data_IF_300344957319
#
_entry.id   IF_300344957319
#
_cell.length_a   1.000
_cell.length_b   1.000
_cell.length_c   1.000
_cell.angle_alpha   90.00
_cell.angle_beta   90.00
_cell.angle_gamma   90.00
#
_symmetry.space_group_name_H-M   'P 1'
#
loop_
_entity.id
_entity.type
_entity.pdbx_description
1 polymer ?
#
# COMPACT_ATOMS: atom_id res chain seq x y z
N UNK A 1 1.01 -26.68 -21.95
CA UNK A 1 2.28 -27.35 -21.46
C UNK A 1 3.24 -26.32 -20.29
N UNK A 2 3.59 -25.41 -21.14
CA UNK A 2 4.35 -23.98 -19.91
C UNK A 2 3.82 -23.51 -19.19
N UNK A 3 2.10 -23.12 -20.15
CA UNK A 3 1.41 -22.46 -18.82
C UNK A 3 0.75 -22.62 -17.75
N UNK A 4 0.46 -24.17 -17.51
CA UNK A 4 0.20 -25.21 -16.18
C UNK A 4 1.36 -25.08 -15.75
N UNK A 5 2.42 -25.57 -15.74
CA UNK A 5 3.80 -25.67 -15.21
C UNK A 5 3.80 -23.86 -13.93
N UNK A 6 4.29 -23.05 -14.98
CA UNK A 6 3.86 -22.25 -14.79
C UNK A 6 2.52 -21.63 -13.59
N UNK A 7 1.54 -22.01 -13.68
CA UNK A 7 0.54 -21.78 -12.92
C UNK A 7 0.72 -21.89 -11.88
N UNK A 8 1.09 -23.80 -11.37
CA UNK A 8 1.93 -24.43 -10.40
C UNK A 8 2.35 -23.39 -9.51
N UNK A 9 3.50 -23.64 -10.02
CA UNK A 9 4.75 -22.42 -9.46
C UNK A 9 4.58 -21.30 -8.67
N UNK A 10 3.76 -20.49 -9.86
CA UNK A 10 3.21 -19.30 -9.51
C UNK A 10 2.34 -19.30 -8.22
N UNK A 11 1.10 -19.94 -7.85
CA UNK A 11 0.28 -20.55 -7.13
C UNK A 11 1.21 -21.37 -5.69
N UNK A 12 2.46 -21.33 -5.72
CA UNK A 12 2.74 -22.17 -4.77
C UNK A 12 3.35 -20.58 -3.57
N UNK A 13 3.64 -20.05 -4.53
CA UNK A 13 4.38 -18.57 -4.16
C UNK A 13 3.47 -18.08 -3.24
N UNK A 14 1.65 -18.48 -2.93
CA UNK A 14 0.80 -17.86 -2.57
C UNK A 14 0.79 -18.13 -0.91
N UNK A 15 1.49 -19.39 -0.64
CA UNK A 15 1.43 -20.48 0.45
C UNK A 15 2.39 -19.78 1.57
N UNK A 16 3.65 -19.64 0.92
CA UNK A 16 4.50 -18.32 2.47
C UNK A 16 4.02 -16.95 2.23
N UNK A 17 3.19 -16.58 1.34
CA UNK A 17 2.68 -15.02 1.50
C UNK A 17 1.61 -15.41 2.41
N UNK A 18 0.49 -16.06 2.39
CA UNK A 18 -0.62 -16.45 3.59
C UNK A 18 0.10 -16.69 5.02
N UNK A 19 1.49 -17.03 4.86
CA UNK A 19 1.71 -17.81 6.19
C UNK A 19 2.25 -16.34 7.11
N UNK A 20 2.97 -15.53 6.09
CA UNK A 20 3.32 -13.94 6.48
C UNK A 20 2.40 -13.32 6.86
N UNK A 21 1.18 -13.41 5.79
CA UNK A 21 -0.23 -12.40 6.34
C UNK A 21 -0.69 -12.40 7.67
N UNK A 22 -1.12 -13.95 7.99
CA UNK A 22 -1.43 -15.18 9.31
C UNK A 22 -0.37 -14.39 10.76
N UNK A 23 0.73 -14.20 10.30
CA UNK A 23 1.80 -14.53 11.32
C UNK A 23 1.47 -12.47 11.67
N UNK A 24 1.76 -11.88 10.76
CA UNK A 24 1.56 -10.33 11.15
C UNK A 24 -0.13 -9.92 11.93
N UNK A 25 -0.95 -10.78 11.49
CA UNK A 25 -2.69 -10.50 12.18
C UNK A 25 -2.49 -11.27 13.39
N UNK A 26 -2.01 -12.17 13.49
CA UNK A 26 -1.77 -13.59 14.96
C UNK A 26 -0.88 -12.58 15.76
N UNK A 27 -0.21 -11.57 15.48
CA UNK A 27 1.04 -11.02 16.34
C UNK A 27 0.33 -9.65 17.00
N UNK A 28 -0.87 -9.41 16.01
CA UNK A 28 -1.89 -8.07 16.56
C UNK A 28 -2.90 -8.21 17.61
N UNK A 29 -3.30 -9.84 17.24
CA UNK A 29 -4.24 -10.79 17.96
C UNK A 29 -3.91 -10.38 19.50
N UNK A 30 -5.23 -9.99 19.90
CA UNK A 30 -4.90 -9.83 21.90
C UNK A 30 -4.13 -8.65 22.52
N UNK A 31 -3.33 -7.67 21.43
CA UNK A 31 -2.14 -7.25 22.07
C UNK A 31 -2.64 -5.60 22.04
N UNK A 32 -1.94 -5.15 23.06
CA UNK A 32 -2.24 -3.61 23.21
C UNK A 32 -1.77 -2.71 22.31
N UNK A 33 -2.43 -2.75 21.78
CA UNK A 33 -2.59 -2.20 20.14
C UNK A 33 -2.90 -0.53 20.25
N UNK A 34 -1.65 0.51 20.34
CA UNK A 34 -1.63 2.08 20.10
C UNK A 34 -1.93 2.75 19.26
N UNK A 35 -3.22 2.65 18.74
CA UNK A 35 -3.35 3.45 16.98
C UNK A 35 -2.66 4.53 16.73
N UNK A 36 -1.06 4.66 17.04
CA UNK A 36 -0.56 5.93 16.57
C UNK A 36 -0.29 5.63 14.93
N UNK A 37 0.40 6.77 13.98
CA UNK A 37 0.27 6.91 13.03
C UNK A 37 1.43 5.57 12.43
N UNK A 38 2.14 5.11 13.43
CA UNK A 38 3.52 4.16 12.60
C UNK A 38 2.61 2.66 12.97
N UNK A 39 1.98 2.29 14.07
CA UNK A 39 0.66 1.45 13.75
C UNK A 39 -0.24 1.19 12.54
N UNK A 40 -0.61 2.39 12.43
CA UNK A 40 -1.86 2.59 11.10
C UNK A 40 -0.94 2.47 10.02
N UNK A 41 -0.51 2.53 9.87
CA UNK A 41 0.81 2.35 9.09
C UNK A 41 0.95 1.04 8.41
N UNK A 42 1.28 0.28 9.53
CA UNK A 42 2.02 -1.46 9.73
C UNK A 42 0.23 -1.73 9.46
N UNK A 43 -0.48 -1.58 10.07
CA UNK A 43 -2.01 -1.83 9.16
C UNK A 43 -2.19 -2.03 8.46
N UNK A 44 -2.02 -1.06 7.58
CA UNK A 44 -2.41 -0.61 6.15
C UNK A 44 -1.12 -1.35 5.36
N UNK A 45 0.00 -1.27 5.49
CA UNK A 45 0.57 -2.39 4.86
C UNK A 45 0.03 -3.92 4.74
N UNK A 46 -0.54 -4.53 6.00
CA UNK A 46 -1.14 -5.69 5.78
C UNK A 46 -2.43 -5.87 4.88
N UNK A 47 -3.14 -5.05 5.15
CA UNK A 47 -4.22 -4.60 4.63
C UNK A 47 -4.09 -4.13 2.78
N UNK A 48 -3.17 -3.94 2.38
CA UNK A 48 -2.88 -3.33 0.87
C UNK A 48 -2.08 -4.81 0.81
N UNK A 49 -1.09 -5.70 0.79
CA UNK A 49 -0.79 -6.74 0.98
C UNK A 49 -1.55 -7.89 0.71
N UNK A 50 -2.46 -8.29 2.20
CA UNK A 50 -3.85 -9.06 1.65
C UNK A 50 -4.56 -8.66 0.00
N UNK A 51 -5.16 -7.45 -0.06
CA UNK A 51 -6.17 -6.96 -1.03
C UNK A 51 -5.16 -7.38 -2.82
N UNK A 52 -3.99 -7.08 -2.00
CA UNK A 52 -3.59 -7.07 -3.95
C UNK A 52 -2.95 -8.46 -4.28
N UNK A 53 -2.34 -9.68 -2.58
CA UNK A 53 -2.41 -10.47 -2.84
C UNK A 53 -3.03 -11.43 -3.11
N UNK A 54 -4.94 -11.28 -3.36
CA UNK A 54 -5.94 -11.97 -3.10
C UNK A 54 -6.12 -11.19 -4.77
N UNK A 55 -5.69 -10.90 -5.32
CA UNK A 55 -5.86 -10.35 -7.13
C UNK A 55 -4.67 -10.98 -7.67
N UNK A 56 -3.14 -11.74 -6.69
CA UNK A 56 -2.50 -12.75 -7.16
C UNK A 56 -2.73 -13.71 -8.14
N UNK A 57 -4.09 -14.52 -7.17
CA UNK A 57 -4.01 -15.79 -7.49
C UNK A 57 -4.78 -16.01 -8.88
N UNK A 58 -5.84 -14.80 -9.36
CA UNK A 58 -6.25 -15.00 -10.34
C UNK A 58 -4.85 -14.55 -11.43
N UNK A 59 -3.65 -14.25 -11.46
CA UNK A 59 -2.85 -13.73 -12.56
C UNK A 59 -2.04 -14.83 -12.43
N UNK A 60 -1.65 -15.82 -11.49
CA UNK A 60 -1.25 -16.64 -10.75
C UNK A 60 -1.75 -18.53 -11.78
N UNK A 61 -3.08 -17.82 -11.94
CA UNK A 61 -3.38 -19.12 -12.95
C UNK A 61 -3.54 -18.73 -14.31
N UNK A 62 -2.79 -19.40 -15.52
CA UNK A 62 -2.60 -18.65 -16.47
C UNK A 62 -4.38 -19.21 -17.29
N UNK A 63 -4.97 -19.66 -17.23
CA UNK A 63 -6.43 -19.56 -17.92
C UNK A 63 -7.22 -18.24 -17.13
N UNK A 64 -6.76 -18.07 -16.29
CA UNK A 64 -7.58 -16.71 -15.87
C UNK A 64 -6.54 -15.24 -16.66
N UNK A 65 -5.15 -15.50 -16.13
CA UNK A 65 -5.03 -14.52 -16.60
C UNK A 65 -4.63 -13.86 -18.33
N UNK A 66 -5.09 -15.16 -19.14
CA UNK A 66 -5.37 -14.86 -20.79
C UNK A 66 -6.07 -13.38 -20.73
N UNK A 67 -6.82 -13.30 -19.75
CA UNK A 67 -7.90 -12.13 -19.76
C UNK A 67 -7.70 -10.57 -19.09
N UNK A 68 -7.01 -10.65 -18.44
CA UNK A 68 -6.27 -9.52 -17.44
C UNK A 68 -4.94 -9.02 -17.57
N UNK A 69 -4.31 -10.18 -18.50
CA UNK A 69 -2.60 -9.80 -19.17
C UNK A 69 -2.17 -8.48 -19.46
N UNK A 70 -1.29 -8.08 -19.21
CA UNK A 70 -0.82 -6.57 -19.96
C UNK A 70 -2.01 -5.39 -19.91
N UNK A 71 -3.47 -6.15 -19.14
CA UNK A 71 -4.48 -4.63 -18.64
C UNK A 71 -3.70 -3.99 -17.22
N UNK A 72 -4.48 -3.30 -16.65
CA UNK A 72 -4.65 -2.34 -15.72
C UNK A 72 -4.82 -2.71 -14.39
N UNK A 73 -5.08 -4.59 -14.46
CA UNK A 73 -5.04 -5.41 -13.38
C UNK A 73 -4.17 -5.78 -12.98
N UNK A 74 -3.71 -6.02 -13.60
CA UNK A 74 -1.70 -6.05 -13.37
C UNK A 74 -1.47 -5.09 -12.66
N UNK A 75 -1.09 -3.64 -13.00
CA UNK A 75 -0.71 -2.64 -12.27
C UNK A 75 -1.32 -2.37 -11.04
N UNK A 76 -3.09 -2.52 -10.62
CA UNK A 76 -3.32 -2.41 -9.49
C UNK A 76 -3.06 -3.22 -8.64
N UNK A 77 -2.96 -4.96 -9.36
CA UNK A 77 -2.45 -6.02 -8.17
C UNK A 77 -0.81 -5.38 -7.80
N UNK A 78 -0.05 -5.23 -8.47
CA UNK A 78 1.60 -5.23 -7.97
C UNK A 78 1.74 -3.62 -7.85
N UNK A 79 0.69 -2.52 -7.65
CA UNK A 79 1.27 -1.50 -6.75
C UNK A 79 0.13 -2.03 -5.32
N UNK A 80 -0.87 -2.66 -5.34
CA UNK A 80 -0.93 -2.55 -4.17
C UNK A 80 -0.03 -3.72 -3.21
N UNK A 81 0.57 -4.63 -3.45
CA UNK A 81 1.33 -5.52 -3.47
C UNK A 81 2.37 -5.08 -2.44
N UNK A 82 3.42 -4.74 -3.87
CA UNK A 82 4.63 -4.04 -3.75
C UNK A 82 4.62 -2.79 -3.23
N UNK A 83 3.75 -1.74 -4.50
CA UNK A 83 4.20 -0.32 -4.48
C UNK A 83 3.53 0.29 -2.64
N UNK A 84 2.26 0.13 -3.19
CA UNK A 84 1.87 1.07 -1.42
C UNK A 84 2.28 -0.06 -0.20
N UNK A 85 2.25 -1.17 -0.45
CA UNK A 85 2.65 -1.97 0.81
C UNK A 85 4.04 -1.78 1.22
N UNK A 86 5.35 -1.69 0.48
CA UNK A 86 6.35 -1.15 0.40
C UNK A 86 6.57 0.41 0.98
N UNK A 87 5.90 1.33 0.68
CA UNK A 87 5.60 2.57 1.21
C UNK A 87 5.14 2.81 2.53
N UNK A 88 4.04 1.85 2.82
CA UNK A 88 3.25 2.03 4.36
C UNK A 88 4.39 1.32 5.03
N UNK A 89 4.89 0.45 5.10
CA UNK A 89 6.21 0.06 5.64
C UNK A 89 7.26 0.91 6.08
N UNK A 90 7.79 1.35 4.60
CA UNK A 90 8.50 2.69 5.17
C UNK A 90 8.00 3.81 5.79
N UNK A 91 7.20 4.13 5.41
CA UNK A 91 6.47 5.63 6.63
C UNK A 91 6.07 4.38 8.10
N UNK A 92 5.54 3.44 8.17
CA UNK A 92 5.38 2.84 9.53
C UNK A 92 6.92 3.08 10.34
N UNK A 93 8.32 2.55 9.89
CA UNK A 93 9.68 2.83 9.98
C UNK A 93 9.97 4.05 10.34
N UNK A 94 9.68 5.27 9.45
CA UNK A 94 9.77 6.07 9.78
C UNK A 94 9.43 7.03 10.83
N UNK A 95 8.08 6.88 10.97
CA UNK A 95 7.32 7.68 12.40
C UNK A 95 7.59 6.87 13.45
N UNK A 96 7.89 5.18 13.46
CA UNK A 96 8.76 4.72 14.38
C UNK A 96 10.06 5.08 14.94
N UNK A 97 10.46 5.27 14.24
CA UNK A 97 12.40 5.33 14.69
C UNK A 97 12.51 6.70 14.65
N UNK A 98 11.50 7.33 14.26
CA UNK A 98 12.05 9.26 14.13
C UNK A 98 12.31 9.13 15.60
N UNK A 99 11.93 8.97 16.56
CA UNK A 99 12.86 9.56 18.19
C UNK A 99 13.85 9.33 18.06
N UNK A 100 14.30 7.96 18.37
CA UNK A 100 15.63 7.36 17.99
C UNK A 100 17.10 8.48 16.49
N UNK A 101 16.38 8.50 15.47
CA UNK A 101 16.96 9.46 14.92
C UNK A 101 17.78 10.87 15.38
N UNK A 102 16.69 11.31 15.74
CA UNK A 102 16.10 13.05 15.90
C UNK A 102 16.13 13.32 17.35
N UNK A 103 16.01 12.46 17.97
CA UNK A 103 15.49 12.78 20.02
C UNK A 103 14.37 13.45 19.88
N UNK A 104 13.65 13.61 18.67
CA UNK A 104 12.34 14.62 18.59
C UNK A 104 11.21 13.81 18.40
N UNK A 105 9.57 14.09 18.45
CA UNK A 105 8.57 13.56 17.97
C UNK A 105 7.73 14.29 17.16
N UNK A 106 7.48 13.22 15.80
CA UNK A 106 6.95 13.85 14.64
C UNK A 106 5.82 14.56 15.31
N UNK A 107 4.71 14.95 14.59
CA UNK A 107 3.45 15.51 15.21
C UNK A 107 2.45 14.83 14.28
N UNK A 108 1.78 14.10 15.63
CA UNK A 108 0.90 12.89 15.37
C UNK A 108 -0.55 12.94 14.66
N UNK A 109 -0.89 14.89 15.06
CA UNK A 109 -2.17 14.98 14.11
C UNK A 109 -2.04 14.87 12.62
N UNK A 110 -0.69 15.69 12.13
CA UNK A 110 -0.13 15.33 10.86
C UNK A 110 -0.12 14.19 10.15
N UNK A 111 0.41 13.31 11.14
CA UNK A 111 0.76 11.60 10.57
C UNK A 111 -0.53 10.94 10.73
N UNK A 112 -1.54 11.48 11.46
CA UNK A 112 -2.86 10.63 11.18
C UNK A 112 -3.48 11.78 9.82
N UNK A 113 -3.87 12.71 9.55
CA UNK A 113 -4.32 13.24 8.08
C UNK A 113 -2.69 12.51 6.95
N UNK A 114 -1.58 12.20 6.96
CA UNK A 114 -0.75 11.61 5.95
C UNK A 114 -1.87 9.98 5.88
N UNK A 115 -1.79 9.17 7.03
CA UNK A 115 -1.82 7.63 6.77
C UNK A 115 -3.45 8.23 6.08
N UNK A 116 -4.70 8.80 7.12
CA UNK A 116 -6.33 8.09 6.31
C UNK A 116 -6.18 9.43 4.57
N UNK A 117 -5.40 10.26 4.12
CA UNK A 117 -5.70 10.64 3.06
C UNK A 117 -4.85 9.86 2.14
N UNK A 118 -3.67 9.04 2.26
CA UNK A 118 -3.00 8.33 1.59
C UNK A 118 -3.75 7.08 1.38
N UNK A 119 -4.19 6.50 2.55
CA UNK A 119 -5.09 5.41 2.25
C UNK A 119 -6.16 5.16 1.93
N UNK A 120 -6.82 6.24 1.87
CA UNK A 120 -8.45 6.20 1.15
C UNK A 120 -7.57 6.32 -0.39
N UNK A 121 -7.02 7.43 -0.74
CA UNK A 121 -6.89 7.76 -2.19
C UNK A 121 -5.58 6.41 -2.70
N UNK A 122 -4.87 5.58 -1.91
CA UNK A 122 -4.37 4.44 -2.59
C UNK A 122 -5.82 3.39 -3.02
N UNK A 123 -6.68 3.21 -2.06
CA UNK A 123 -7.49 2.31 -2.46
C UNK A 123 -8.66 3.11 -4.10
N UNK A 124 -8.60 4.36 -3.61
CA UNK A 124 -9.26 4.90 -4.17
C UNK A 124 -9.07 5.20 -5.87
N UNK A 125 -7.37 4.86 -5.95
CA UNK A 125 -6.68 4.61 -6.82
C UNK A 125 -7.10 3.08 -7.77
N UNK A 126 -6.12 2.67 -6.70
CA UNK A 126 -5.93 0.69 -7.41
C UNK A 126 -6.63 -0.49 -7.55
N UNK A 127 -8.24 0.12 -6.13
CA UNK A 127 -9.25 -0.73 -6.47
C UNK A 127 -10.06 -0.74 -7.64
N UNK A 128 -9.65 0.91 -8.38
CA UNK A 128 -10.88 1.10 -9.50
C UNK A 128 -10.29 0.39 -10.82
N UNK A 129 -8.80 0.28 -10.61
CA UNK A 129 -8.01 -0.09 -11.32
C UNK A 129 -8.38 -1.49 -11.95
N UNK A 130 -8.51 -2.55 -11.12
CA UNK A 130 -9.28 -4.02 -11.12
C UNK A 130 -9.94 -4.19 -12.22
N UNK A 131 -11.30 -3.02 -11.84
CA UNK A 131 -12.49 -3.32 -13.17
C UNK A 131 -12.36 -2.90 -14.23
N UNK A 132 -11.82 -2.18 -14.45
CA UNK A 132 -10.85 -1.26 -15.93
C UNK A 132 -10.43 -2.29 -16.52
N UNK A 133 -9.01 -2.97 -15.39
CA UNK A 133 -8.24 -3.88 -16.26
C UNK A 133 -9.57 -5.14 -16.68
N UNK A 134 -10.41 -5.46 -15.81
CA UNK A 134 -10.84 -6.67 -16.19
C UNK A 134 -12.10 -6.44 -17.49
N UNK A 135 -12.05 -5.32 -17.82
CA UNK A 135 -13.01 -4.77 -19.07
C UNK A 135 -11.94 -4.37 -19.92
N UNK A 136 -10.69 -5.06 -19.64
CA UNK A 136 -9.57 -5.05 -20.78
C UNK A 136 -8.35 -3.61 -21.72
N UNK A 137 -8.69 -2.98 -20.35
CA UNK A 137 -8.37 -1.62 -20.87
C UNK A 137 -6.45 -1.91 -20.80
N UNK A 138 -5.99 -1.89 -21.63
CA UNK A 138 -4.59 -2.38 -21.64
C UNK A 138 -3.32 -0.99 -21.07
N UNK A 139 -2.65 -1.81 -20.14
CA UNK A 139 -1.59 -0.78 -19.72
C UNK A 139 -0.29 -0.35 -21.26
N UNK A 140 0.13 0.36 -20.34
CA UNK A 140 1.43 1.10 -21.31
C UNK A 140 0.92 1.69 -22.80
N UNK A 141 -0.22 2.36 -22.42
CA UNK A 141 -0.69 2.76 -23.82
C UNK A 141 -0.54 4.46 -23.19
N UNK A 142 -0.24 5.64 -24.42
CA UNK A 142 -0.37 7.06 -23.87
C UNK A 142 -2.10 7.67 -23.74
N UNK A 143 -2.80 7.09 -24.29
CA UNK A 143 -4.28 7.12 -24.16
C UNK A 143 -5.13 6.10 -23.99
N UNK A 144 -6.28 6.49 -23.23
CA UNK A 144 -7.33 5.85 -23.19
C UNK A 144 -7.92 5.34 -24.51
N UNK A 145 -8.63 6.87 -25.34
CA UNK A 145 -9.28 7.07 -26.42
C UNK A 145 -8.72 6.34 -27.50
N UNK A 146 -7.67 5.69 -27.24
CA UNK A 146 -7.10 4.63 -28.72
C UNK A 146 -8.40 4.07 -29.73
N UNK A 147 -9.07 3.61 -28.26
CA UNK A 147 -10.10 2.27 -28.64
C UNK A 147 -11.37 3.14 -28.65
N UNK A 148 -12.47 3.16 -29.36
CA UNK A 148 -13.40 3.66 -29.33
C UNK A 148 -14.65 2.68 -27.79
N UNK A 149 -14.26 1.79 -27.78
CA UNK A 149 -15.13 0.89 -26.60
C UNK A 149 -14.77 1.05 -25.27
N UNK A 150 -13.75 1.85 -25.29
CA UNK A 150 -13.43 2.17 -23.75
C UNK A 150 -13.72 3.90 -23.50
N UNK A 151 -14.44 4.66 -24.47
CA UNK A 151 -15.06 5.23 -24.33
C UNK A 151 -15.86 5.57 -22.41
N UNK A 152 -16.40 4.66 -22.23
CA UNK A 152 -17.24 4.53 -21.15
C UNK A 152 -16.37 4.85 -19.60
N UNK A 153 -14.96 4.07 -20.09
CA UNK A 153 -14.20 3.83 -19.20
C UNK A 153 -13.59 5.22 -18.61
N UNK A 154 -13.56 6.30 -19.58
CA UNK A 154 -12.89 7.46 -18.97
C UNK A 154 -13.14 8.37 -18.00
N UNK A 155 -14.37 8.26 -17.41
CA UNK A 155 -14.78 8.71 -15.96
C UNK A 155 -14.16 8.28 -14.64
N UNK A 156 -13.63 6.95 -14.75
CA UNK A 156 -13.17 6.20 -14.25
C UNK A 156 -11.90 6.97 -13.82
N UNK A 157 -11.21 6.96 -15.16
CA UNK A 157 -9.79 7.31 -15.35
C UNK A 157 -9.35 8.50 -14.23
N UNK A 158 -10.35 9.44 -14.92
CA UNK A 158 -10.45 10.80 -14.19
C UNK A 158 -10.99 10.42 -12.89
N UNK A 159 -11.45 9.93 -12.01
CA UNK A 159 -11.61 9.72 -10.74
C UNK A 159 -10.18 9.01 -10.09
N UNK A 160 -9.83 8.08 -10.76
CA UNK A 160 -8.06 7.24 -10.67
C UNK A 160 -7.03 8.96 -10.69
N UNK A 161 -7.20 9.42 -11.32
CA UNK A 161 -6.51 10.49 -11.41
C UNK A 161 -6.74 11.69 -10.15
N UNK A 162 -7.61 12.01 -9.85
CA UNK A 162 -7.76 13.24 -9.02
C UNK A 162 -7.22 12.28 -7.35
N UNK A 163 -7.66 10.87 -7.27
CA UNK A 163 -7.27 10.27 -6.19
C UNK A 163 -5.76 10.19 -6.00
N UNK A 164 -5.13 9.90 -7.23
CA UNK A 164 -3.72 9.93 -7.42
C UNK A 164 -3.19 11.50 -6.77
N UNK A 165 -3.30 12.85 -7.26
CA UNK A 165 -3.62 13.79 -7.18
C UNK A 165 -3.46 13.59 -5.82
N UNK A 166 -4.31 13.53 -5.22
CA UNK A 166 -4.56 13.95 -3.79
C UNK A 166 -3.44 13.11 -2.78
N UNK A 167 -3.54 11.53 -3.40
CA UNK A 167 -2.27 11.27 -2.64
C UNK A 167 -0.71 11.77 -2.88
N UNK A 168 -0.64 11.95 -3.52
CA UNK A 168 0.51 12.49 -4.00
C UNK A 168 0.62 14.31 -3.17
N UNK A 169 -0.31 14.93 -2.98
CA UNK A 169 -0.26 15.99 -2.12
C UNK A 169 -0.21 15.41 -0.21
N UNK A 170 -0.65 14.50 0.00
CA UNK A 170 -0.76 14.11 1.06
C UNK A 170 0.99 13.72 1.61
N UNK A 171 1.59 13.02 0.62
CA UNK A 171 3.12 13.29 0.88
C UNK A 171 3.91 14.63 0.96
N UNK A 172 3.23 15.66 0.54
CA UNK A 172 3.61 16.93 1.03
C UNK A 172 3.66 16.90 2.20
N UNK A 173 2.23 16.74 3.03
CA UNK A 173 2.46 16.70 4.54
C UNK A 173 3.05 16.21 4.98
N UNK A 174 3.41 14.65 4.85
CA UNK A 174 4.69 14.07 5.08
C UNK A 174 5.84 14.76 5.50
N UNK A 175 6.38 15.33 4.47
CA UNK A 175 7.90 15.81 4.10
C UNK A 175 7.27 17.32 5.07
N UNK A 176 6.79 17.79 4.44
CA UNK A 176 6.41 19.15 5.74
C UNK A 176 6.41 18.48 7.60
N UNK A 177 5.83 17.90 7.74
CA UNK A 177 6.12 17.14 9.48
C UNK A 177 7.37 16.62 9.76
N UNK A 178 8.29 15.58 8.35
CA UNK A 178 9.68 15.32 8.65
C UNK A 178 10.23 16.39 9.23
N UNK A 179 10.47 17.10 7.96
CA UNK A 179 11.41 18.24 7.98
C UNK A 179 10.87 19.54 9.68
N UNK A 180 9.72 19.71 9.13
CA UNK A 180 9.64 20.60 10.77
C UNK A 180 10.01 20.20 12.23
N UNK A 181 9.57 18.66 11.69
CA UNK A 181 9.71 17.78 13.40
C UNK A 181 10.86 17.73 13.98
N UNK A 182 12.05 17.69 12.72
CA UNK A 182 13.56 17.52 12.87
C UNK A 182 14.14 18.86 13.56
N UNK A 183 13.81 19.58 13.52
CA UNK A 183 14.08 20.72 14.04
C UNK A 183 13.09 21.91 14.94
N UNK A 184 11.63 21.28 14.87
CA UNK A 184 11.16 21.96 15.89
C UNK A 184 10.10 20.67 16.54
N UNK A 185 10.23 19.57 16.67
CA UNK A 185 9.28 18.93 17.15
C UNK A 185 9.90 18.95 18.78
N UNK A 186 8.73 17.87 19.21
CA UNK A 186 8.86 18.09 20.48
C UNK A 186 10.38 17.24 21.10
N UNK A 187 10.55 17.99 21.77
CA UNK A 187 11.73 16.17 23.12
C UNK A 187 11.66 15.18 23.13
N UNK A 188 12.24 14.51 23.57
CA UNK A 188 11.12 12.64 23.40
C UNK A 188 12.42 12.20 24.70
N UNK A 189 12.32 11.47 25.45
CA UNK A 189 12.71 10.51 25.96
C UNK A 189 13.42 9.03 24.93
N UNK A 190 14.74 8.67 25.70
CA UNK A 190 14.97 7.53 25.01
C UNK A 190 14.02 6.58 24.51
N UNK A 191 12.68 5.83 25.44
CA UNK A 191 12.16 5.24 24.92
C UNK A 191 10.54 5.61 25.30
N UNK A 192 10.13 6.18 23.97
CA UNK A 192 8.91 6.99 23.85
C UNK A 192 7.64 6.38 24.05
N UNK A 193 8.26 5.08 23.62
CA UNK A 193 6.83 4.31 23.22
C UNK A 193 6.47 3.29 24.47
N UNK A 194 7.03 3.11 25.43
CA UNK A 194 7.21 2.11 26.30
C UNK A 194 7.62 1.03 26.19
N UNK A 195 8.35 0.41 25.27
CA UNK A 195 8.66 -0.50 24.84
C UNK A 195 9.81 -1.52 25.74
N UNK A 196 9.44 -2.92 25.98
CA UNK A 196 10.19 -3.67 26.63
C UNK A 196 11.47 -4.49 25.37
N UNK A 197 11.17 -3.86 24.29
CA UNK A 197 12.74 -4.38 23.43
C UNK A 197 13.60 -4.07 23.62
N UNK A 198 14.99 -4.96 23.37
CA UNK A 198 16.00 -4.30 23.51
C UNK A 198 16.65 -3.03 22.51
N UNK A 199 16.34 -2.78 21.54
CA UNK A 199 16.02 -1.82 20.77
C UNK A 199 16.05 -0.46 21.40
N UNK A 200 14.81 -0.74 22.15
CA UNK A 200 14.17 0.96 23.24
C UNK A 200 15.10 0.85 24.44
N UNK A 201 16.09 -0.14 25.09
CA UNK A 201 16.47 -0.39 26.13
C UNK A 201 17.55 0.43 26.40
#
# INVERSE_FOLDING_TARGET
FLGSVFTFTTLLIAIPSAVKAFNYITTLWKGNLQLNPAMLFSIGLVSTFITGGLTGIILGDSTLDINVHDTYFVVAHFHLVMGISALYGLFAGVYHWFPKMFGRMMNKNLGYIHFWVTAVCAYGVFFPMHFIGMAGLPRRYYTNTAFPYFDDLADINVLITVFALVAGAAQIVFLYNFIHSMFYGKETVQNPWRSNTLEWT
#
